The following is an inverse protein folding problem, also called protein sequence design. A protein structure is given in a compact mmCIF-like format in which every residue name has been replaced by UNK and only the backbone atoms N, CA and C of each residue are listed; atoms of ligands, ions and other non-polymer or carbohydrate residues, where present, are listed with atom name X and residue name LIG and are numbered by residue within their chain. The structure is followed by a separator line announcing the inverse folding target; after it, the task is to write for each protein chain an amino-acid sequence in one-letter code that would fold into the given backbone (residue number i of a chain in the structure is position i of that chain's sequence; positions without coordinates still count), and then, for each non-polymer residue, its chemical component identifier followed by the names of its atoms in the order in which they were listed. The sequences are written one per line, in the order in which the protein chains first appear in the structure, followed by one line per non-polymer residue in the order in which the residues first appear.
data_IF_253204094104
#
_entry.id   IF_253204094104
#
_cell.length_a   1.000
_cell.length_b   1.000
_cell.length_c   1.000
_cell.angle_alpha   90.00
_cell.angle_beta   90.00
_cell.angle_gamma   90.00
#
_symmetry.space_group_name_H-M   'P 1'
#
loop_
_entity.id
_entity.type
_entity.pdbx_description
1 polymer ?
#
# COMPACT_ATOMS: atom_id res chain seq x y z
N UNK A 1 18.88 17.61 1.16
CA UNK A 1 18.15 17.52 0.68
C UNK A 1 18.60 15.93 -0.35
N UNK A 2 17.40 14.92 -0.01
CA UNK A 2 17.53 13.89 -1.43
C UNK A 2 17.14 14.32 -2.30
N UNK A 3 17.62 14.38 -3.18
CA UNK A 3 17.30 14.59 -4.90
C UNK A 3 16.50 13.55 -5.50
N UNK A 4 15.40 13.99 -5.60
CA UNK A 4 14.35 13.16 -6.27
C UNK A 4 15.01 12.95 -7.41
N UNK A 5 14.70 11.34 -7.75
CA UNK A 5 15.47 10.64 -9.29
C UNK A 5 15.45 11.63 -10.29
N UNK A 6 16.37 11.92 -11.25
CA UNK A 6 15.71 12.76 -12.40
C UNK A 6 15.01 11.65 -13.15
N UNK A 7 13.48 12.93 -13.79
CA UNK A 7 12.64 11.70 -14.29
C UNK A 7 11.37 11.25 -13.19
N UNK A 8 11.10 11.69 -12.13
CA UNK A 8 9.77 11.42 -11.53
C UNK A 8 8.44 11.91 -12.28
N UNK A 9 7.98 10.73 -12.91
CA UNK A 9 6.86 11.10 -13.69
C UNK A 9 5.72 12.06 -12.87
N UNK A 10 5.29 13.02 -13.64
CA UNK A 10 4.00 13.64 -13.35
C UNK A 10 2.71 13.20 -13.18
N UNK A 11 2.01 13.70 -12.32
CA UNK A 11 0.51 12.99 -12.19
C UNK A 11 -0.29 12.60 -13.76
N UNK A 12 -0.15 13.87 -14.31
CA UNK A 12 -0.64 13.67 -15.90
C UNK A 12 0.25 12.45 -16.75
N UNK A 13 1.30 11.34 -16.57
CA UNK A 13 2.22 10.90 -17.02
C UNK A 13 1.46 9.28 -16.19
N UNK A 14 1.24 9.60 -15.28
CA UNK A 14 0.38 8.12 -14.56
C UNK A 14 -0.57 7.57 -14.91
N UNK A 15 -0.68 7.24 -16.16
CA UNK A 15 -2.02 6.39 -16.98
C UNK A 15 -1.91 5.41 -17.29
N UNK A 16 -0.67 4.95 -16.93
CA UNK A 16 -0.74 3.01 -16.84
C UNK A 16 -0.44 2.80 -15.55
N UNK A 17 -1.39 3.19 -14.86
CA UNK A 17 -2.05 2.67 -13.25
C UNK A 17 -2.98 1.94 -12.87
N UNK A 18 -3.06 0.92 -12.40
CA UNK A 18 -3.91 0.34 -11.68
C UNK A 18 -3.83 0.55 -10.29
N UNK A 19 -4.91 1.54 -10.03
CA UNK A 19 -4.70 2.18 -8.64
C UNK A 19 -6.24 0.99 -7.79
N UNK A 20 -5.30 0.16 -6.53
CA UNK A 20 -6.14 -0.51 -5.37
C UNK A 20 -6.12 0.20 -4.60
N UNK A 21 -7.42 0.79 -4.28
CA UNK A 21 -8.21 1.43 -2.64
C UNK A 21 -8.83 0.72 -1.96
N UNK A 22 -9.00 0.56 -0.67
CA UNK A 22 -9.58 0.01 0.44
C UNK A 22 -9.13 -0.08 1.85
N UNK A 23 -9.93 -0.10 2.83
CA UNK A 23 -9.87 -0.84 4.20
C UNK A 23 -8.49 -1.93 4.52
N UNK A 24 -8.12 -1.92 5.57
CA UNK A 24 -7.17 -2.64 6.15
C UNK A 24 -8.17 -4.15 5.90
N UNK A 25 -6.62 -5.22 5.94
CA UNK A 25 -7.39 -6.80 5.50
C UNK A 25 -8.24 -7.01 4.59
N UNK A 26 -8.01 -6.39 3.21
CA UNK A 26 -9.46 -6.58 2.41
C UNK A 26 -8.42 -7.40 1.32
N UNK A 27 -7.14 -7.58 1.77
CA UNK A 27 -6.25 -8.57 0.64
C UNK A 27 -5.31 -7.61 -0.29
N UNK A 28 -5.67 -6.46 -0.54
CA UNK A 28 -4.45 -5.52 -1.35
C UNK A 28 -3.85 -5.99 -1.85
N UNK A 29 -2.52 -6.37 -1.10
CA UNK A 29 -1.41 -6.58 -1.43
C UNK A 29 -0.98 -8.13 -2.07
N UNK A 30 -2.00 -8.81 -1.41
CA UNK A 30 -1.96 -9.80 -2.60
C UNK A 30 -2.46 -9.89 -3.93
N UNK A 31 -3.42 -9.07 -4.11
CA UNK A 31 -4.42 -8.85 -5.29
C UNK A 31 -3.61 -8.06 -5.69
N UNK A 32 -3.24 -7.24 -5.50
CA UNK A 32 -2.23 -6.02 -6.57
C UNK A 32 -0.31 -6.55 -6.72
N UNK A 33 -0.14 -7.63 -6.12
CA UNK A 33 1.07 -8.12 -6.45
C UNK A 33 0.72 -9.63 -6.98
N UNK A 34 -0.41 -10.06 -7.28
CA UNK A 34 -1.04 -11.55 -8.06
C UNK A 34 -1.13 -10.38 -9.29
N UNK A 35 -2.05 -9.49 -9.14
CA UNK A 35 -2.17 -8.77 -10.52
C UNK A 35 -0.66 -8.09 -11.22
N UNK A 36 -0.55 -7.47 -10.77
CA UNK A 36 0.79 -7.12 -11.24
C UNK A 36 1.88 -8.20 -12.07
N UNK A 37 2.00 -9.66 -11.28
CA UNK A 37 2.65 -10.69 -11.64
C UNK A 37 1.94 -10.94 -13.31
N UNK A 38 0.82 -10.97 -13.20
CA UNK A 38 -0.29 -11.17 -14.34
C UNK A 38 0.30 -10.55 -15.68
N UNK A 39 0.26 -9.41 -14.87
CA UNK A 39 0.36 -8.44 -16.62
C UNK A 39 1.89 -7.94 -16.48
N UNK A 40 2.73 -8.35 -15.80
CA UNK A 40 4.36 -8.24 -16.41
C UNK A 40 4.39 -7.02 -15.43
N UNK A 41 3.83 -6.22 -14.99
CA UNK A 41 4.03 -4.69 -14.46
C UNK A 41 4.81 -4.59 -13.29
N UNK A 42 4.98 -3.55 -12.46
CA UNK A 42 5.60 -3.28 -11.06
C UNK A 42 4.82 -3.29 -10.34
N UNK A 43 4.92 -3.71 -8.95
CA UNK A 43 4.10 -3.68 -7.89
C UNK A 43 4.50 -2.59 -6.67
N UNK A 44 3.66 -1.50 -6.40
CA UNK A 44 4.33 -0.68 -5.44
C UNK A 44 2.92 -0.69 -4.25
N UNK A 45 3.84 -0.82 -3.36
CA UNK A 45 3.06 -1.14 -1.81
C UNK A 45 3.49 0.28 -1.32
N UNK A 46 2.48 1.25 -1.41
CA UNK A 46 2.12 2.94 -0.50
C UNK A 46 2.40 2.98 0.79
N UNK A 47 1.76 1.96 1.81
CA UNK A 47 1.97 1.90 3.32
C UNK A 47 2.49 1.33 3.54
N UNK A 48 4.21 0.45 2.58
CA UNK A 48 5.24 0.09 2.87
C UNK A 48 6.33 1.55 2.88
N UNK A 49 6.10 2.10 2.63
CA UNK A 49 6.67 3.56 2.87
C UNK A 49 6.20 3.94 4.00
N UNK A 50 5.05 4.19 4.19
CA UNK A 50 4.58 4.90 5.36
C UNK A 50 5.19 4.46 6.90
N UNK A 51 5.26 2.35 6.81
CA UNK A 51 5.80 1.86 7.68
C UNK A 51 7.40 2.17 7.61
N UNK A 52 7.99 1.98 6.68
CA UNK A 52 9.75 2.47 6.97
C UNK A 52 9.65 3.79 7.54
N UNK A 53 9.32 4.98 7.15
CA UNK A 53 9.25 5.94 7.77
C UNK A 53 8.99 6.21 9.58
N UNK A 54 7.58 5.41 9.36
CA UNK A 54 7.26 5.04 11.36
C UNK A 54 8.39 3.98 12.21
N UNK A 55 9.25 3.56 11.07
CA UNK A 55 10.33 2.67 11.73
C UNK A 55 11.61 3.61 11.81
N UNK A 56 11.73 4.31 11.06
CA UNK A 56 12.70 5.34 11.41
C UNK A 56 12.53 6.08 12.55
N UNK A 57 11.31 6.67 12.55
CA UNK A 57 11.05 7.36 13.72
C UNK A 57 11.41 6.96 15.18
N UNK A 58 10.80 5.18 15.25
CA UNK A 58 10.85 4.26 16.53
C UNK A 58 12.31 4.16 16.88
N UNK A 59 13.20 3.66 15.35
CA UNK A 59 14.49 3.75 15.68
C UNK A 59 15.08 4.95 16.20
N UNK A 60 14.80 5.85 16.21
CA UNK A 60 15.48 7.06 16.28
C UNK A 60 14.81 7.68 17.91
N UNK A 61 13.96 7.04 18.26
CA UNK A 61 13.62 7.46 19.64
C UNK A 61 12.55 8.13 19.84
N UNK A 62 12.02 9.06 18.80
CA UNK A 62 11.46 10.27 18.39
C UNK A 62 9.54 9.78 18.75
N UNK A 63 9.19 10.82 19.52
CA UNK A 63 7.96 10.57 19.72
C UNK A 63 6.43 10.52 18.30
N UNK A 64 5.81 9.83 18.44
CA UNK A 64 5.25 10.08 16.88
C UNK A 64 4.25 11.21 16.38
N UNK A 65 3.92 11.49 18.15
CA UNK A 65 3.27 13.03 18.32
C UNK A 65 3.92 14.25 18.16
N UNK A 66 5.12 14.16 18.11
CA UNK A 66 5.97 15.53 17.78
C UNK A 66 6.04 15.68 16.02
N UNK A 67 5.09 16.33 15.14
CA UNK A 67 4.89 15.84 14.23
C UNK A 67 5.98 16.76 13.92
N UNK A 68 7.00 18.18 14.23
CA UNK A 68 8.43 18.33 13.32
C UNK A 68 9.14 17.43 13.95
N UNK A 69 9.44 16.55 14.69
CA UNK A 69 10.18 15.69 15.17
C UNK A 69 10.46 14.47 13.99
N UNK A 70 9.42 14.27 13.56
CA UNK A 70 8.45 13.42 12.71
C UNK A 70 9.02 13.75 11.23
N UNK A 71 8.85 14.50 11.12
CA UNK A 71 9.23 15.48 9.46
C UNK A 71 10.64 15.72 9.38
N UNK A 72 10.97 15.77 10.51
CA UNK A 72 12.57 15.99 10.74
C UNK A 72 13.37 14.70 10.13
N UNK A 73 12.57 13.29 10.55
CA UNK A 73 13.60 12.34 10.85
C UNK A 73 12.97 11.64 9.17
N UNK A 74 11.66 11.74 8.88
CA UNK A 74 11.16 11.29 7.62
C UNK A 74 12.15 12.23 6.12
N UNK A 75 12.52 13.18 6.16
CA UNK A 75 13.50 13.97 5.44
C UNK A 75 15.08 13.35 5.73
N UNK A 76 15.42 12.92 6.57
CA UNK A 76 16.83 11.98 6.81
C UNK A 76 16.74 10.75 6.53
N UNK A 77 15.52 9.90 6.28
CA UNK A 77 15.29 8.61 6.05
C UNK A 77 15.26 8.46 4.75
N UNK A 78 16.16 7.48 4.04
CA UNK A 78 16.15 7.42 2.68
C UNK A 78 15.22 5.78 2.29
N UNK A 79 14.23 6.05 2.16
CA UNK A 79 13.37 4.69 1.63
C UNK A 79 13.30 4.77 0.10
N UNK A 80 13.24 3.42 -0.26
CA UNK A 80 13.37 2.93 -1.40
C UNK A 80 12.63 1.45 -1.75
N UNK A 81 11.76 1.35 -2.75
CA UNK A 81 10.75 0.50 -2.87
C UNK A 81 11.68 -0.37 -4.33
N UNK A 82 12.02 -2.04 -3.81
CA UNK A 82 12.41 -2.70 -5.06
C UNK A 82 10.74 -2.77 -5.42
N UNK A 83 10.63 -2.70 -6.44
CA UNK A 83 8.96 -2.96 -7.49
C UNK A 83 8.94 -4.17 -8.52
N UNK A 84 9.83 -5.25 -8.46
CA UNK A 84 9.68 -6.43 -8.53
C UNK A 84 8.69 -7.13 -8.43
N UNK A 85 7.21 -7.66 -8.76
CA UNK A 85 6.21 -8.12 -8.01
C UNK A 85 6.82 -9.66 -7.57
N UNK A 86 7.70 -10.32 -8.12
CA UNK A 86 8.38 -11.89 -7.66
C UNK A 86 9.16 -11.63 -6.43
N UNK A 87 9.70 -10.53 -5.90
CA UNK A 87 10.72 -10.09 -4.75
C UNK A 87 10.33 -8.55 -4.76
N UNK A 88 9.70 -8.23 -3.79
CA UNK A 88 8.69 -6.39 -3.66
C UNK A 88 10.10 -6.48 -2.27
N UNK A 89 10.85 -5.32 -2.21
CA UNK A 89 11.69 -5.45 -1.25
C UNK A 89 11.55 -3.82 -0.80
N UNK A 90 11.44 -3.55 0.74
CA UNK A 90 11.35 -1.89 1.01
C UNK A 90 12.61 -1.69 1.46
N UNK A 91 13.41 -0.58 1.18
CA UNK A 91 15.08 -0.15 2.39
C UNK A 91 14.76 0.90 3.21
N UNK A 92 15.26 0.84 4.11
CA UNK A 92 15.63 2.26 4.44
C UNK A 92 16.33 2.28 5.22
N UNK A 93 17.44 3.15 4.60
CA UNK A 93 18.62 3.74 4.48
C UNK A 93 19.46 2.69 3.97
N UNK A 94 19.11 1.93 2.86
CA UNK A 94 19.50 0.74 2.57
C UNK A 94 19.66 -0.85 2.75
N UNK A 95 19.21 -0.64 4.11
CA UNK A 95 18.80 -1.82 4.74
C UNK A 95 17.49 -2.74 4.53
N UNK A 96 17.52 -4.02 4.32
CA UNK A 96 16.24 -4.78 3.78
C UNK A 96 15.55 -4.47 5.34
N UNK A 97 14.12 -3.26 5.34
CA UNK A 97 13.38 -3.52 6.37
C UNK A 97 11.32 -4.33 5.97
N UNK A 98 11.87 -5.08 5.53
CA UNK A 98 10.35 -5.58 4.56
C UNK A 98 9.69 -6.38 6.12
N UNK A 99 10.30 -6.97 6.87
CA UNK A 99 9.84 -7.83 7.29
C UNK A 99 9.63 -7.11 8.93
N UNK A 100 10.31 -5.89 9.49
CA UNK A 100 10.53 -5.36 10.14
C UNK A 100 9.49 -4.00 10.44
N UNK A 101 8.88 -3.18 8.99
CA UNK A 101 7.80 -2.79 8.71
C UNK A 101 6.58 -3.27 9.36
N UNK A 102 6.70 -4.63 9.86
CA UNK A 102 5.15 -5.23 9.69
C UNK A 102 5.13 -5.75 11.06
N UNK A 103 5.94 -5.26 12.34
CA UNK A 103 5.70 -5.87 13.69
C UNK A 103 4.59 -4.71 14.11
N UNK A 104 4.12 -5.02 15.56
CA UNK A 104 3.20 -4.53 16.00
C UNK A 104 3.29 -3.18 16.27
N UNK A 105 4.83 -2.94 16.60
CA UNK A 105 4.93 -1.04 16.74
C UNK A 105 4.76 -0.25 16.09
N UNK A 106 4.99 -0.82 14.78
CA UNK A 106 5.19 -0.23 13.59
C UNK A 106 3.79 0.32 13.35
N UNK A 107 3.05 -1.04 13.53
CA UNK A 107 1.41 -0.97 13.09
C UNK A 107 0.94 0.05 13.45
N UNK A 108 1.63 0.40 15.02
CA UNK A 108 0.87 1.53 15.96
C UNK A 108 1.02 2.82 15.83
N UNK A 109 2.37 2.60 15.31
CA UNK A 109 3.15 4.23 15.25
C UNK A 109 2.44 4.34 13.54
N UNK A 110 2.31 3.55 12.90
CA UNK A 110 2.77 4.26 11.03
C UNK A 110 1.08 5.77 11.41
N UNK A 111 0.09 5.23 11.87
CA UNK A 111 -1.13 6.21 11.96
C UNK A 111 -1.16 7.64 11.78
N UNK A 112 -0.02 8.06 13.47
CA UNK A 112 0.10 8.99 13.69
C UNK A 112 1.42 9.89 12.19
N UNK A 113 2.20 8.80 11.81
CA UNK A 113 3.01 9.15 10.95
C UNK A 113 2.50 9.58 9.36
N UNK A 114 1.67 8.78 9.09
CA UNK A 114 0.85 9.21 8.07
C UNK A 114 -0.22 10.02 8.00
N UNK A 115 -0.52 10.79 9.19
CA UNK A 115 -1.30 11.98 9.42
C UNK A 115 -0.29 13.07 9.29
N UNK A 116 0.74 12.83 9.45
CA UNK A 116 1.53 14.16 9.21
C UNK A 116 1.47 14.85 7.75
N UNK A 117 1.29 15.92 6.97
CA UNK A 117 1.10 16.42 5.78
C UNK A 117 1.93 16.07 4.59
N UNK A 118 3.48 16.85 5.36
CA UNK A 118 4.84 17.20 5.24
C UNK A 118 5.54 15.15 4.69
N UNK A 119 5.12 15.01 5.43
CA UNK A 119 5.82 12.94 5.21
C UNK A 119 4.65 12.77 4.20
N UNK A 120 3.52 12.95 3.77
CA UNK A 120 2.54 12.81 2.70
C UNK A 120 3.22 13.31 1.53
N UNK A 121 3.74 14.09 1.62
CA UNK A 121 4.05 15.02 0.29
C UNK A 121 5.45 14.24 -0.07
N UNK A 122 6.05 14.16 0.68
CA UNK A 122 7.45 13.44 0.66
C UNK A 122 7.47 12.15 -0.16
N UNK A 123 6.15 11.67 0.53
CA UNK A 123 6.47 10.05 0.14
C UNK A 123 5.03 9.54 -0.71
N UNK A 124 4.49 10.79 -1.18
CA UNK A 124 3.35 10.28 -2.64
C UNK A 124 4.65 10.56 -3.85
N UNK A 125 5.73 11.72 -3.75
CA UNK A 125 6.59 11.72 -5.04
C UNK A 125 7.17 10.81 -5.22
N UNK A 126 7.61 9.86 -3.85
CA UNK A 126 8.37 8.93 -3.89
C UNK A 126 7.91 7.30 -4.36
N UNK A 127 6.68 7.55 -4.69
CA UNK A 127 5.76 6.59 -4.60
C UNK A 127 5.25 6.93 -6.14
N UNK A 128 4.98 7.54 -6.81
CA UNK A 128 5.11 8.31 -8.11
C UNK A 128 6.30 7.96 -8.80
N UNK A 129 7.54 7.83 -8.35
CA UNK A 129 8.46 7.72 -9.23
C UNK A 129 8.95 6.10 -9.00
N UNK A 130 8.51 5.35 -8.00
CA UNK A 130 8.50 3.93 -8.17
C UNK A 130 7.42 3.27 -9.01
N UNK A 131 6.42 3.83 -9.11
CA UNK A 131 5.44 3.30 -9.86
C UNK A 131 5.79 3.64 -11.30
N UNK A 132 6.44 4.85 -11.80
CA UNK A 132 6.99 4.92 -13.03
C UNK A 132 5.97 5.35 -14.22
N UNK A 133 6.49 4.91 -15.62
CA UNK A 133 5.81 4.81 -16.69
C UNK A 133 5.14 3.90 -17.48
N UNK A 134 5.98 2.96 -17.44
CA UNK A 134 5.44 1.60 -18.07
C UNK A 134 4.66 0.74 -17.91
N UNK A 135 3.68 0.79 -16.59
CA UNK A 135 2.50 0.23 -15.88
C UNK A 135 3.22 -0.17 -14.21
N UNK A 136 2.22 0.15 -13.81
CA UNK A 136 2.52 -0.11 -12.45
C UNK A 136 0.71 -0.75 -11.39
N UNK A 137 1.10 -1.79 -10.76
CA UNK A 137 -0.38 -1.98 -9.87
C UNK A 137 0.14 -1.14 -8.01
N UNK A 138 -0.40 -0.16 -8.14
CA UNK A 138 -0.24 0.74 -6.73
C UNK A 138 -1.19 0.50 -5.73
N UNK A 139 -1.26 -0.23 -4.55
CA UNK A 139 -1.88 0.00 -3.38
C UNK A 139 -2.38 0.54 -2.38
N UNK A 140 -2.97 1.22 -1.45
CA UNK A 140 -3.11 2.07 -0.66
C UNK A 140 -4.41 2.58 -0.23
N UNK A 141 -4.44 3.77 0.57
CA UNK A 141 -6.12 4.61 0.97
C UNK A 141 -6.49 5.77 0.00
N UNK A 142 -5.37 6.06 -1.01
CA UNK A 142 -6.03 7.19 -1.68
C UNK A 142 -5.11 7.38 -3.32
N UNK A 143 -5.13 6.21 -3.66
CA UNK A 143 -4.27 6.10 -4.56
C UNK A 143 -5.09 6.39 -5.55
N UNK A 144 -5.84 6.53 -5.63
CA UNK A 144 -7.04 6.79 -7.23
C UNK A 144 -7.73 8.21 -7.24
N UNK A 145 -7.01 9.47 -6.13
CA UNK A 145 -7.31 10.21 -6.05
C UNK A 145 -5.67 11.22 -5.78
N UNK A 146 -4.73 10.54 -4.94
CA UNK A 146 -3.74 11.68 -4.85
C UNK A 146 -2.78 11.32 -5.43
N UNK A 147 -2.30 9.94 -5.36
CA UNK A 147 -1.07 9.37 -6.01
C UNK A 147 -1.07 9.34 -7.94
N UNK A 148 -2.38 8.67 -7.97
CA UNK A 148 -2.44 8.39 -9.57
C UNK A 148 -3.85 8.93 -9.84
N UNK A 149 -4.71 9.56 -9.67
CA UNK A 149 -5.87 10.49 -9.98
C UNK A 149 -6.23 10.29 -11.73
N UNK A 150 -5.37 9.86 -12.95
CA UNK A 150 -5.51 9.32 -14.05
C UNK A 150 -5.06 7.73 -14.31
N UNK A 151 -4.71 7.48 -13.47
CA UNK A 151 -5.15 5.66 -13.22
C UNK A 151 -6.11 4.73 -14.44
N UNK A 152 -5.67 4.16 -15.25
CA UNK A 152 -6.46 3.55 -16.83
C UNK A 152 -7.41 2.28 -15.72
N UNK A 153 -7.28 2.18 -14.20
CA UNK A 153 -8.12 1.53 -13.76
C UNK A 153 -8.17 1.65 -12.18
N UNK A 154 -9.31 2.34 -11.65
CA UNK A 154 -9.14 2.42 -10.55
C UNK A 154 -10.18 1.36 -9.62
N UNK A 155 -9.73 1.01 -8.72
CA UNK A 155 -11.01 -0.38 -8.42
C UNK A 155 -10.83 0.16 -6.42
N UNK A 156 -11.61 -0.25 -5.71
CA UNK A 156 -11.57 -0.08 -4.31
C UNK A 156 -12.05 -1.52 -4.17
N UNK A 157 -11.43 -2.02 -3.44
CA UNK A 157 -11.62 -3.62 -2.37
C UNK A 157 -12.00 -3.36 -1.54
N UNK A 158 -13.50 -4.09 -0.95
CA UNK A 158 -13.69 -4.38 0.09
C UNK A 158 -14.12 -5.30 0.69
N UNK A 159 -14.08 -5.98 2.15
CA UNK A 159 -14.67 -6.99 2.54
C UNK A 159 -15.72 -7.13 4.01
N UNK A 160 -16.35 -7.80 4.15
CA UNK A 160 -17.16 -8.14 5.58
C UNK A 160 -15.98 -7.71 6.67
N UNK A 161 -16.16 -7.42 7.24
CA UNK A 161 -15.69 -6.89 9.23
C UNK A 161 -14.68 -8.38 9.12
N UNK A 162 -15.54 -9.52 9.69
CA UNK A 162 -14.94 -10.35 10.16
C UNK A 162 -14.39 -11.73 8.78
N UNK A 163 -14.44 -10.95 7.58
CA UNK A 163 -13.14 -11.84 6.84
C UNK A 163 -11.92 -11.15 6.49
N UNK A 164 -12.29 -9.25 6.95
CA UNK A 164 -10.94 -9.14 6.81
C UNK A 164 -9.91 -9.06 8.29
N UNK A 165 -10.75 -9.45 9.62
CA UNK A 165 -10.06 -9.81 10.42
C UNK A 165 -9.50 -11.29 10.40
N UNK A 166 -10.20 -12.27 10.07
CA UNK A 166 -9.50 -13.61 9.45
C UNK A 166 -8.48 -13.81 8.97
N UNK A 167 -8.58 -12.82 7.56
CA UNK A 167 -7.39 -12.63 6.82
C UNK A 167 -6.41 -12.19 7.29
N UNK A 168 -6.57 -11.41 8.41
CA UNK A 168 -5.31 -10.66 9.20
C UNK A 168 -4.71 -11.91 10.56
N UNK A 169 -5.54 -12.39 11.04
CA UNK A 169 -4.64 -13.71 11.85
C UNK A 169 -4.34 -14.80 10.78
N UNK A 170 -4.93 -14.98 9.44
CA UNK A 170 -4.29 -15.85 8.77
C UNK A 170 -3.00 -15.28 8.56
N UNK A 171 -2.32 -13.56 7.60
CA UNK A 171 -1.48 -13.46 7.60
C UNK A 171 -0.19 -13.69 9.20
N UNK A 172 -0.81 -12.72 10.14
CA UNK A 172 0.07 -13.11 11.73
C UNK A 172 0.56 -13.98 11.50
N UNK A 173 -0.21 -15.30 12.00
CA UNK A 173 0.05 -16.61 12.06
C UNK A 173 1.09 -17.05 10.91
N UNK A 174 1.18 -16.67 9.52
CA UNK A 174 2.57 -17.04 8.74
C UNK A 174 3.53 -15.73 8.51
N UNK A 175 3.79 -14.94 9.90
CA UNK A 175 5.03 -14.54 10.21
C UNK A 175 5.77 -14.95 10.85
N UNK A 176 5.15 -16.19 12.34
CA UNK A 176 5.63 -16.89 13.05
C UNK A 176 4.77 -16.48 14.46
N UNK A 177 5.52 -17.73 15.38
CA UNK A 177 4.29 -18.08 16.80
C UNK A 177 4.76 -16.21 17.88
N UNK A 178 5.64 -15.78 17.35
CA UNK A 178 5.82 -14.15 17.60
C UNK A 178 4.72 -13.26 17.58
N UNK A 179 4.37 -13.35 16.39
CA UNK A 179 2.78 -12.45 16.30
C UNK A 179 1.57 -12.42 17.30
N UNK A 180 1.59 -13.18 18.22
CA UNK A 180 -0.14 -13.19 19.07
C UNK A 180 -1.05 -13.97 18.71
N UNK A 181 -1.52 -14.62 19.45
CA UNK A 181 -2.88 -15.29 19.02
C UNK A 181 -3.81 -14.30 19.55
N UNK A 182 -3.79 -13.17 18.76
CA UNK A 182 -5.10 -12.60 19.21
C UNK A 182 -6.38 -13.08 18.62
N UNK A 183 -8.06 -12.97 19.25
CA UNK A 183 -9.11 -13.25 19.01
C UNK A 183 -9.32 -12.62 17.51
N UNK A 184 -10.03 -13.23 16.54
CA UNK A 184 -11.03 -12.26 15.62
C UNK A 184 -11.60 -11.69 16.05
N UNK A 185 -11.98 -11.45 17.13
CA UNK A 185 -12.90 -10.11 17.59
C UNK A 185 -11.56 -9.11 18.16
N UNK A 186 -11.02 -8.88 18.50
CA UNK A 186 -9.65 -8.43 19.24
C UNK A 186 -9.00 -7.68 17.71
N UNK A 187 -9.02 -8.87 16.79
CA UNK A 187 -8.80 -8.32 15.24
C UNK A 187 -9.91 -7.02 14.43
N UNK A 188 -10.62 -7.83 14.89
CA UNK A 188 -11.96 -6.96 14.35
C UNK A 188 -12.19 -5.27 14.86
N UNK A 189 -11.58 -5.26 16.32
CA UNK A 189 -11.88 -4.03 16.96
C UNK A 189 -10.44 -3.24 16.16
N UNK A 190 -9.41 -3.78 16.54
CA UNK A 190 -8.20 -3.19 15.89
C UNK A 190 -8.00 -2.96 14.09
N UNK A 191 -9.07 -3.59 13.38
CA UNK A 191 -9.27 -3.13 12.28
C UNK A 191 -10.20 -2.30 11.59
N UNK A 192 -11.02 -2.31 13.20
CA UNK A 192 -12.11 -0.69 12.99
C UNK A 192 -11.36 0.57 13.35
N UNK A 193 -10.78 0.46 14.18
CA UNK A 193 -9.93 1.29 15.29
C UNK A 193 -8.75 1.91 13.69
N UNK A 194 -8.27 1.21 13.14
CA UNK A 194 -7.40 1.65 12.56
C UNK A 194 -8.14 2.21 11.14
N UNK A 195 -9.22 1.58 10.71
CA UNK A 195 -10.10 2.26 9.51
C UNK A 195 -10.81 3.64 9.89
N UNK A 196 -10.58 3.61 11.22
CA UNK A 196 -11.35 5.27 12.03
C UNK A 196 -10.16 6.18 11.89
N UNK A 197 -9.10 5.82 12.22
CA UNK A 197 -7.97 6.54 11.96
C UNK A 197 -7.50 7.26 10.75
N UNK A 198 -7.47 6.19 9.55
CA UNK A 198 -7.00 6.32 8.38
C UNK A 198 -8.20 7.08 7.67
N UNK A 199 -9.86 7.13 8.22
CA UNK A 199 -10.82 8.21 7.82
C UNK A 199 -10.36 9.60 7.91
N UNK A 200 -9.63 9.56 9.01
CA UNK A 200 -9.55 11.21 9.04
C UNK A 200 -8.38 11.92 8.51
N UNK A 201 -7.44 10.82 7.57
CA UNK A 201 -6.93 11.56 6.83
C UNK A 201 -7.25 11.22 5.38
N UNK A 202 -7.77 9.68 4.90
CA UNK A 202 -7.93 9.60 3.51
C UNK A 202 -9.70 9.08 3.41
N UNK A 203 -9.94 9.61 1.98
CA UNK A 203 -11.53 8.94 2.16
C UNK A 203 -11.47 7.58 1.95
N UNK A 204 -11.99 6.78 3.30
CA UNK A 204 -12.27 5.65 2.54
C UNK A 204 -13.36 4.85 2.28
N UNK A 205 -13.82 6.01 1.18
CA UNK A 205 -14.64 5.47 0.11
C UNK A 205 -14.31 5.14 -1.41
N UNK A 206 -14.97 4.62 -2.61
CA UNK A 206 -14.37 4.06 -3.60
C UNK A 206 -14.75 5.88 -4.35
N UNK A 207 -13.35 6.11 -5.10
CA UNK A 207 -13.23 7.58 -5.86
C UNK A 207 -14.39 7.74 -6.77
N UNK A 208 -13.99 8.84 -7.52
CA UNK A 208 -15.36 9.17 -8.98
C UNK A 208 -14.79 8.08 -9.49
N UNK A 209 -15.77 7.11 -10.12
CA UNK A 209 -15.39 6.01 -11.43
C UNK A 209 -14.16 5.02 -10.83
N UNK A 210 -13.98 4.52 -9.82
CA UNK A 210 -13.88 3.39 -9.03
C UNK A 210 -14.62 2.50 -9.13
N UNK A 211 -14.05 0.94 -9.75
CA UNK A 211 -15.01 0.07 -9.78
C UNK A 211 -14.93 -0.66 -7.90
N UNK A 212 -15.87 -1.01 -7.51
CA UNK A 212 -16.53 -1.19 -6.14
C UNK A 212 -16.53 -2.77 -6.77
N UNK A 213 -15.48 -3.36 -5.68
CA UNK A 213 -15.41 -4.98 -5.73
C UNK A 213 -15.37 -5.54 -4.11
N UNK A 214 -16.12 -6.27 -3.46
CA UNK A 214 -16.51 -6.74 -2.77
C UNK A 214 -15.54 -7.92 -2.72
N UNK A 215 -14.97 -8.28 -1.95
CA UNK A 215 -14.03 -10.11 -1.77
C UNK A 215 -14.40 -10.52 -0.62
N UNK A 216 -15.32 -10.33 -0.02
CA UNK A 216 -15.82 -11.58 0.70
C UNK A 216 -16.01 -13.14 0.75
N UNK A 217 -16.90 -12.92 -0.78
CA UNK A 217 -16.93 -14.48 -1.44
C UNK A 217 -16.26 -15.17 -2.27
N UNK A 218 -15.28 -14.18 -2.71
CA UNK A 218 -14.25 -14.76 -3.59
C UNK A 218 -12.69 -15.00 -3.30
N UNK A 219 -12.37 -16.02 -3.81
CA UNK A 219 -10.81 -16.80 -4.10
C UNK A 219 -9.98 -15.17 -4.01
N UNK A 220 -8.59 -15.69 -3.44
CA UNK A 220 -7.30 -14.29 -4.39
C UNK A 220 -7.41 -14.71 -5.94
N UNK A 221 -7.45 -16.02 -6.79
CA UNK A 221 -7.80 -16.12 -8.20
C UNK A 221 -9.10 -15.62 -9.00
N UNK A 222 -9.81 -15.41 -8.34
CA UNK A 222 -11.20 -14.58 -8.47
C UNK A 222 -11.17 -13.44 -8.70
N UNK A 223 -10.71 -12.86 -7.62
CA UNK A 223 -10.37 -11.24 -7.39
C UNK A 223 -9.43 -11.10 -8.48
N UNK A 224 -8.19 -11.63 -8.91
CA UNK A 224 -7.24 -11.22 -9.66
C UNK A 224 -7.86 -11.17 -10.73
N UNK A 225 -8.54 -12.46 -11.64
CA UNK A 225 -8.81 -12.49 -12.51
C UNK A 225 -10.09 -11.74 -13.15
N UNK A 226 -11.09 -10.81 -11.78
CA UNK A 226 -11.63 -9.72 -12.10
C UNK A 226 -11.16 -8.82 -12.37
N UNK A 227 -9.86 -8.06 -11.55
CA UNK A 227 -8.90 -7.00 -11.83
C UNK A 227 -8.41 -7.04 -13.33
N UNK A 228 -7.95 -8.03 -13.48
CA UNK A 228 -7.28 -8.67 -14.93
C UNK A 228 -8.03 -7.78 -15.91
N UNK A 229 -9.12 -8.99 -15.87
CA UNK A 229 -10.48 -8.34 -16.99
C UNK A 229 -10.87 -7.02 -16.93
N UNK A 230 -11.27 -6.70 -15.80
CA UNK A 230 -11.45 -4.72 -15.87
C UNK A 230 -10.15 -3.95 -16.56
N UNK A 231 -8.93 -4.67 -16.35
CA UNK A 231 -7.88 -3.99 -16.97
C UNK A 231 -7.64 -4.00 -18.56
N UNK A 232 -7.75 -5.15 -18.88
CA UNK A 232 -8.01 -5.77 -20.32
C UNK A 232 -9.22 -5.07 -20.94
N UNK A 233 -10.25 -4.82 -20.69
CA UNK A 233 -11.54 -3.84 -21.03
C UNK A 233 -11.38 -2.68 -21.11
N UNK A 234 -10.55 -2.02 -20.49
CA UNK A 234 -9.24 -0.62 -20.62
C UNK A 234 -8.34 -0.17 -21.63
N UNK A 235 -8.32 -2.01 -22.26
CA UNK A 235 -7.01 -2.08 -23.27
C UNK A 235 -5.61 -2.14 -22.54
N UNK A 236 -5.48 -2.71 -21.57
CA UNK A 236 -4.14 -2.64 -20.89
C UNK A 236 -4.16 -4.14 -21.51
N UNK A 237 -2.74 -4.84 -21.76
CA UNK A 237 -2.48 -5.84 -22.60
C UNK A 237 -2.07 -7.00 -21.04
N UNK A 238 -2.30 -7.93 -21.14
CA UNK A 238 -1.69 -9.12 -20.62
C UNK A 238 0.26 -8.90 -21.23
N UNK A 239 1.31 -9.46 -20.22
CA UNK A 239 2.20 -9.94 -20.69
C UNK A 239 2.67 -11.12 -21.59
N UNK A 240 3.56 -11.00 -22.76
CA UNK A 240 3.16 -11.83 -23.43
C UNK A 240 4.23 -12.96 -22.47
N UNK A 241 3.44 -14.37 -22.66
CA UNK A 241 4.17 -15.36 -21.55
C UNK A 241 6.33 -15.39 -22.47
N UNK A 242 7.00 -15.27 -21.51
CA UNK A 242 8.21 -15.64 -21.59
C UNK A 242 8.54 -17.07 -22.43
N UNK A 243 8.54 -17.15 -23.45
CA UNK A 243 9.17 -18.54 -24.31
C UNK A 243 10.70 -18.62 -23.28
#
# INVERSE_FOLDING_TARGET
MASLPTGTPTVAELVNVIALDGPAGTGKSSVSRSTALALGWRFVDTGATYRAVALAVLRAGVDPEDADAVIREARGAKVSLVTDPTAPTVLLNDEDVSREIRSPEVTLTVSAVSGVPEVRALLVELQRAAAGRQGAVVEGRDIATVVAPHAVLKVYLDARPEVRARRRADELTSLGPRAGHESVTSLEDALAQRDERDSQTNKLTASDGAVYLDTSDLTLDQVVAAVVGLACARGVRLASPTT
#
